data_IF_727968793077
#
_entry.id   IF_727968793077
#
_cell.length_a   1.000
_cell.length_b   1.000
_cell.length_c   1.000
_cell.angle_alpha   90.00
_cell.angle_beta   90.00
_cell.angle_gamma   90.00
#
_symmetry.space_group_name_H-M   'P 1'
#
loop_
_entity.id
_entity.type
_entity.pdbx_description
1 polymer ?
#
# COMPACT_ATOMS: atom_id res chain seq x y z
N UNK A 1 8.50 -34.99 42.24
CA UNK A 1 8.43 -35.92 40.98
C UNK A 1 7.85 -34.88 40.08
N UNK A 2 8.14 -33.84 39.67
CA UNK A 2 9.23 -32.78 39.34
C UNK A 2 8.73 -32.55 37.99
N UNK A 3 8.43 -31.22 37.64
CA UNK A 3 8.27 -30.24 36.21
C UNK A 3 7.95 -28.85 36.58
N UNK A 4 8.90 -28.47 37.10
CA UNK A 4 9.44 -26.92 37.55
C UNK A 4 10.33 -26.88 36.71
N UNK A 5 10.36 -26.39 35.06
CA UNK A 5 11.80 -26.00 35.02
C UNK A 5 11.97 -25.44 33.53
N UNK A 6 10.93 -24.61 33.18
CA UNK A 6 11.11 -23.98 32.27
C UNK A 6 10.48 -22.22 32.55
N UNK A 7 11.33 -21.70 33.57
CA UNK A 7 11.05 -20.18 33.92
C UNK A 7 12.55 -19.37 33.74
N UNK A 8 13.61 -19.78 33.41
CA UNK A 8 14.69 -19.21 33.90
C UNK A 8 15.37 -18.43 32.61
N UNK A 9 14.72 -17.76 31.60
CA UNK A 9 15.10 -17.05 30.20
C UNK A 9 15.08 -15.94 30.18
N UNK A 10 14.23 -14.71 31.23
CA UNK A 10 14.05 -13.51 30.51
C UNK A 10 14.49 -12.62 31.57
N UNK A 11 15.62 -12.44 32.06
CA UNK A 11 15.54 -11.37 33.33
C UNK A 11 16.78 -10.01 33.57
N UNK A 12 17.16 -10.09 32.06
CA UNK A 12 17.71 -8.52 31.83
C UNK A 12 17.34 -7.86 30.74
N UNK A 13 16.14 -6.89 31.30
CA UNK A 13 16.28 -5.91 30.10
C UNK A 13 17.70 -4.94 29.88
N UNK A 14 18.44 -4.83 30.15
CA UNK A 14 19.46 -4.73 29.92
C UNK A 14 20.06 -5.60 28.57
N UNK A 15 20.17 -6.95 28.61
CA UNK A 15 20.28 -7.71 27.59
C UNK A 15 19.76 -7.63 26.39
N UNK A 16 18.19 -7.42 26.51
CA UNK A 16 17.69 -7.20 25.07
C UNK A 16 18.08 -5.67 23.88
N UNK A 17 18.42 -4.62 24.96
CA UNK A 17 18.63 -3.61 24.53
C UNK A 17 19.98 -3.90 23.35
N UNK A 18 20.75 -4.34 24.22
CA UNK A 18 21.99 -4.79 23.47
C UNK A 18 21.97 -5.49 22.71
N UNK A 19 20.70 -6.54 22.88
CA UNK A 19 20.26 -7.34 21.19
C UNK A 19 20.13 -6.48 20.42
N UNK A 20 19.02 -5.79 20.29
CA UNK A 20 18.55 -4.91 19.50
C UNK A 20 19.67 -4.05 18.99
N UNK A 21 20.51 -3.60 19.87
CA UNK A 21 21.70 -2.18 19.16
C UNK A 21 22.49 -3.56 18.22
N UNK A 22 23.07 -4.67 18.78
CA UNK A 22 23.67 -5.38 17.70
C UNK A 22 22.82 -5.37 16.62
N UNK A 23 21.66 -6.27 16.74
CA UNK A 23 20.90 -6.90 15.27
C UNK A 23 20.37 -5.27 14.14
N UNK A 24 20.59 -4.11 14.88
CA UNK A 24 20.47 -2.96 14.39
C UNK A 24 21.48 -2.86 13.67
N UNK A 25 23.08 -2.34 14.05
CA UNK A 25 24.15 -2.47 13.94
C UNK A 25 24.53 -3.82 12.19
N UNK A 26 23.55 -4.59 12.95
CA UNK A 26 23.97 -5.41 12.10
C UNK A 26 23.52 -5.49 10.34
N UNK A 27 22.09 -5.02 10.62
CA UNK A 27 21.11 -4.47 9.09
C UNK A 27 22.12 -2.98 8.57
N UNK A 28 22.71 -2.11 9.72
CA UNK A 28 22.79 -1.11 8.87
C UNK A 28 24.48 -1.59 8.01
N UNK A 29 24.98 -2.27 8.59
CA UNK A 29 26.39 -3.16 8.07
C UNK A 29 26.07 -3.59 6.70
N UNK A 30 25.05 -4.29 7.14
CA UNK A 30 24.47 -5.11 5.43
C UNK A 30 24.11 -3.95 4.65
N UNK A 31 23.46 -3.17 4.80
CA UNK A 31 23.09 -2.13 3.99
C UNK A 31 23.94 -1.66 3.42
N UNK A 32 25.11 -1.14 4.37
CA UNK A 32 26.41 -0.43 3.74
C UNK A 32 27.19 -1.40 2.95
N UNK A 33 27.25 -2.97 3.18
CA UNK A 33 27.99 -3.59 2.10
C UNK A 33 27.01 -3.78 1.12
N UNK A 34 25.32 -3.74 0.78
CA UNK A 34 25.18 -3.78 -0.47
C UNK A 34 24.60 -2.51 -0.78
N UNK A 35 24.67 -1.39 -0.39
CA UNK A 35 25.39 -0.11 -1.21
C UNK A 35 26.93 -0.18 -1.65
N UNK A 36 27.69 -0.66 -1.14
CA UNK A 36 29.18 -0.63 -1.50
C UNK A 36 29.35 -1.85 -2.49
N UNK A 37 28.77 -3.14 -2.95
CA UNK A 37 27.96 -3.82 -3.65
C UNK A 37 27.41 -2.97 -5.14
N UNK A 38 27.13 -2.16 -5.03
CA UNK A 38 26.80 -0.91 -6.00
C UNK A 38 27.79 -1.53 -6.93
N UNK A 39 27.49 -1.60 -8.19
CA UNK A 39 28.32 -2.32 -9.48
C UNK A 39 29.13 -1.22 -9.33
N UNK A 40 30.25 -1.24 -9.54
CA UNK A 40 31.64 -0.44 -9.42
C UNK A 40 31.52 0.12 -11.13
N UNK A 41 31.36 1.54 -11.06
CA UNK A 41 31.11 2.18 -12.22
C UNK A 41 31.05 1.05 -13.66
N UNK A 42 30.33 0.63 -14.24
CA UNK A 42 29.96 -0.39 -15.44
C UNK A 42 31.38 0.10 -15.68
N UNK A 43 32.27 -1.22 -15.86
CA UNK A 43 34.12 -1.55 -16.93
C UNK A 43 33.50 -1.00 -17.67
N UNK A 44 33.85 -0.14 -18.79
CA UNK A 44 34.14 0.51 -19.61
C UNK A 44 34.04 -0.75 -21.02
N UNK A 45 33.98 -1.65 -21.23
CA UNK A 45 33.65 -3.05 -21.66
C UNK A 45 32.05 -3.25 -22.01
N UNK A 46 31.08 -2.80 -21.35
CA UNK A 46 29.94 -2.99 -20.92
C UNK A 46 29.10 -1.92 -21.81
N UNK A 47 29.64 -0.65 -22.19
CA UNK A 47 28.82 0.22 -22.98
C UNK A 47 29.43 -0.47 -24.01
N UNK A 48 30.40 -0.51 -24.76
CA UNK A 48 30.75 -1.01 -26.29
C UNK A 48 29.51 -2.03 -26.83
N UNK A 49 28.67 -2.54 -26.62
CA UNK A 49 28.02 -3.42 -26.69
C UNK A 49 26.35 -3.31 -27.05
N UNK A 50 26.14 -1.68 -26.42
CA UNK A 50 24.59 -1.47 -26.91
C UNK A 50 24.58 -1.25 -28.80
N UNK A 51 25.45 -0.76 -29.19
CA UNK A 51 25.69 -0.21 -30.07
C UNK A 51 25.36 -1.54 -31.42
N UNK A 52 25.26 -2.85 -31.19
CA UNK A 52 25.07 -3.57 -32.10
C UNK A 52 23.59 -4.72 -31.73
N UNK A 53 22.78 -4.18 -30.69
CA UNK A 53 21.45 -4.75 -31.02
C UNK A 53 20.83 -3.90 -31.97
N UNK A 54 20.81 -4.29 -32.93
CA UNK A 54 20.18 -4.07 -33.83
C UNK A 54 18.44 -4.06 -33.52
N UNK A 55 17.28 -3.15 -33.70
CA UNK A 55 16.34 -3.08 -33.39
C UNK A 55 15.60 -4.82 -34.07
N UNK A 56 15.06 -4.92 -32.96
CA UNK A 56 13.99 -6.36 -33.59
C UNK A 56 13.12 -6.25 -34.17
N UNK A 57 13.07 -6.73 -35.54
CA UNK A 57 11.69 -6.40 -36.37
C UNK A 57 10.49 -6.69 -35.32
N UNK A 58 9.22 -6.61 -35.81
CA UNK A 58 8.30 -6.73 -34.50
C UNK A 58 7.79 -7.83 -35.14
N UNK A 59 8.18 -8.36 -36.66
CA UNK A 59 7.97 -9.91 -36.64
C UNK A 59 8.99 -11.20 -35.73
N UNK A 60 10.12 -10.82 -35.49
CA UNK A 60 11.03 -11.28 -34.93
C UNK A 60 10.78 -11.59 -33.48
N UNK A 61 10.33 -10.63 -32.92
CA UNK A 61 9.83 -10.08 -31.10
C UNK A 61 8.37 -10.91 -31.25
N UNK A 62 7.64 -10.91 -32.27
CA UNK A 62 6.16 -11.79 -32.45
C UNK A 62 6.57 -13.24 -32.04
N UNK A 63 7.66 -14.08 -32.85
CA UNK A 63 7.30 -15.60 -33.20
C UNK A 63 7.88 -15.59 -31.56
N UNK A 64 9.26 -14.97 -31.16
CA UNK A 64 9.76 -14.78 -29.94
C UNK A 64 8.61 -15.41 -28.43
N UNK A 65 7.56 -14.30 -28.91
CA UNK A 65 6.78 -14.02 -27.85
C UNK A 65 5.85 -15.33 -27.47
N UNK A 66 5.25 -15.48 -28.97
CA UNK A 66 4.43 -16.69 -29.36
C UNK A 66 5.08 -17.96 -28.78
N UNK A 67 6.23 -18.18 -29.08
CA UNK A 67 6.81 -19.84 -28.92
C UNK A 67 7.12 -19.61 -27.14
N UNK A 68 7.30 -18.51 -26.56
CA UNK A 68 7.43 -18.38 -25.23
C UNK A 68 5.91 -18.62 -24.82
N UNK A 69 4.72 -17.89 -24.67
CA UNK A 69 3.44 -18.09 -24.32
C UNK A 69 3.04 -19.66 -24.71
N UNK A 70 3.34 -20.11 -25.74
CA UNK A 70 2.44 -21.64 -26.18
C UNK A 70 3.67 -22.68 -25.16
N UNK A 71 5.06 -22.32 -24.88
CA UNK A 71 5.58 -22.96 -24.62
C UNK A 71 5.82 -23.53 -22.90
N UNK A 72 5.61 -22.31 -21.72
CA UNK A 72 5.62 -21.96 -21.16
C UNK A 72 4.00 -22.15 -20.09
N UNK A 73 4.47 -22.91 -18.66
CA UNK A 73 2.89 -22.51 -18.03
C UNK A 73 2.60 -20.95 -17.73
N UNK A 74 1.56 -20.53 -17.27
CA UNK A 74 0.97 -19.43 -17.14
C UNK A 74 2.01 -18.45 -15.87
N UNK A 75 2.02 -19.47 -15.04
CA UNK A 75 3.03 -19.32 -13.79
C UNK A 75 3.83 -18.43 -14.09
N UNK A 76 5.08 -19.06 -14.76
CA UNK A 76 6.38 -18.64 -15.71
C UNK A 76 6.34 -17.79 -16.03
N UNK A 77 5.53 -17.36 -17.27
CA UNK A 77 5.43 -16.47 -17.90
C UNK A 77 4.46 -15.20 -17.07
N UNK A 78 4.02 -15.40 -15.83
CA UNK A 78 4.01 -14.28 -15.25
C UNK A 78 5.02 -13.88 -14.39
N UNK A 79 5.81 -14.74 -13.74
CA UNK A 79 7.59 -14.32 -13.84
C UNK A 79 8.21 -13.57 -14.33
N UNK A 80 8.25 -14.30 -15.59
CA UNK A 80 8.83 -12.94 -16.56
C UNK A 80 8.46 -11.90 -16.90
N UNK A 81 6.82 -11.51 -17.00
CA UNK A 81 5.85 -10.34 -16.98
C UNK A 81 6.80 -9.45 -16.09
N UNK A 82 6.69 -9.68 -15.13
CA UNK A 82 6.82 -8.94 -13.68
C UNK A 82 8.33 -8.38 -13.37
N UNK A 83 9.49 -8.97 -14.31
CA UNK A 83 10.56 -9.01 -14.75
C UNK A 83 11.06 -7.89 -15.87
N UNK A 84 9.89 -8.32 -16.85
CA UNK A 84 9.70 -6.70 -18.00
C UNK A 84 9.64 -5.52 -17.83
N UNK A 85 8.12 -5.12 -17.07
CA UNK A 85 7.65 -3.83 -17.00
C UNK A 85 8.30 -3.30 -15.65
N UNK A 86 8.91 -1.99 -15.29
CA UNK A 86 9.00 -1.60 -13.99
C UNK A 86 7.99 -1.24 -13.08
N UNK A 87 8.10 -1.52 -11.68
CA UNK A 87 7.71 -1.66 -10.67
C UNK A 87 7.28 -0.54 -9.63
N UNK A 88 7.12 0.71 -11.03
CA UNK A 88 7.29 1.99 -10.34
C UNK A 88 5.61 2.08 -9.85
N UNK A 89 5.97 2.89 -8.73
CA UNK A 89 4.34 3.64 -8.13
C UNK A 89 3.55 4.55 -9.17
N UNK A 90 2.55 4.22 -9.37
CA UNK A 90 1.68 4.65 -10.34
C UNK A 90 0.45 5.36 -9.82
N UNK A 91 0.73 6.85 -9.87
CA UNK A 91 -0.01 7.69 -9.42
C UNK A 91 -1.66 7.64 -10.06
N UNK A 92 -2.09 7.58 -9.14
CA UNK A 92 -3.85 7.56 -9.45
C UNK A 92 -4.72 8.96 -9.52
N UNK A 93 -4.68 10.32 -10.22
CA UNK A 93 -4.96 11.18 -9.96
C UNK A 93 -6.19 11.38 -11.34
N UNK A 94 -7.07 12.69 -11.37
CA UNK A 94 -7.38 13.23 -12.85
C UNK A 94 -7.29 12.78 -13.85
N UNK A 95 -5.85 13.24 -13.55
CA UNK A 95 -4.37 13.00 -15.19
C UNK A 95 -4.27 11.52 -15.59
N UNK A 96 -5.00 10.38 -14.67
CA UNK A 96 -4.40 9.48 -15.06
C UNK A 96 -5.30 8.76 -16.34
N UNK A 97 -6.32 9.18 -15.90
CA UNK A 97 -7.24 9.30 -17.13
C UNK A 97 -7.24 9.74 -18.45
N UNK A 98 -5.97 10.81 -18.67
CA UNK A 98 -5.96 11.37 -19.68
C UNK A 98 -5.08 10.60 -20.77
N UNK A 99 -4.59 10.18 -20.15
CA UNK A 99 -3.08 8.94 -20.64
C UNK A 99 -3.58 7.83 -21.21
N UNK A 100 -4.06 7.41 -22.55
CA UNK A 100 -4.19 5.96 -23.13
C UNK A 100 -3.08 5.15 -23.56
N UNK A 101 -2.98 4.39 -23.10
CA UNK A 101 -2.04 2.78 -23.73
C UNK A 101 -0.61 2.76 -23.61
N UNK A 102 -0.56 3.58 -22.43
CA UNK A 102 1.33 3.28 -21.68
C UNK A 102 1.15 3.60 -19.95
N UNK A 103 1.58 2.13 -19.50
CA UNK A 103 1.44 2.41 -18.22
C UNK A 103 1.84 3.22 -17.15
N UNK A 104 2.96 3.47 -17.69
CA UNK A 104 3.91 5.23 -17.17
C UNK A 104 4.80 5.23 -17.81
N UNK A 105 5.39 6.70 -17.49
CA UNK A 105 6.28 7.26 -18.59
C UNK A 105 7.36 6.74 -18.94
N UNK A 106 8.10 6.25 -17.87
CA UNK A 106 9.41 5.18 -18.43
C UNK A 106 9.21 4.29 -19.41
N UNK A 107 8.16 3.99 -19.11
CA UNK A 107 7.29 2.74 -20.20
C UNK A 107 7.00 3.49 -21.73
N UNK A 108 7.06 4.75 -22.27
CA UNK A 108 6.27 5.03 -23.07
C UNK A 108 6.70 4.45 -24.30
N UNK A 109 8.05 4.18 -24.42
CA UNK A 109 8.71 3.91 -25.89
C UNK A 109 8.65 2.39 -25.71
N UNK A 110 8.33 1.51 -24.64
CA UNK A 110 8.48 0.19 -24.55
C UNK A 110 8.31 -0.52 -25.47
N UNK A 111 8.30 -1.07 -26.67
CA UNK A 111 7.66 -1.94 -27.79
C UNK A 111 6.89 -3.12 -26.74
N UNK A 112 7.11 -3.68 -26.12
CA UNK A 112 6.66 -4.95 -25.47
C UNK A 112 5.46 -4.61 -24.55
N UNK A 113 4.92 -3.56 -24.67
CA UNK A 113 3.37 -2.78 -24.40
C UNK A 113 2.66 -3.00 -25.93
N UNK A 114 3.12 -3.43 -27.28
CA UNK A 114 2.70 -2.93 -28.31
C UNK A 114 1.83 -4.24 -28.95
N UNK A 115 1.01 -4.66 -28.73
CA UNK A 115 0.46 -6.07 -29.85
C UNK A 115 1.06 -6.74 -30.98
N UNK A 116 1.96 -5.77 -32.19
CA UNK A 116 2.54 -5.83 -33.18
C UNK A 116 3.95 -6.84 -32.68
N UNK A 117 4.33 -6.77 -31.43
CA UNK A 117 5.69 -7.02 -31.11
C UNK A 117 5.28 -8.00 -29.94
N UNK A 118 4.12 -8.03 -29.43
CA UNK A 118 4.22 -9.62 -28.20
C UNK A 118 2.79 -10.43 -28.47
N UNK A 119 1.65 -9.72 -29.55
CA UNK A 119 0.34 -10.67 -29.75
C UNK A 119 -0.28 -10.40 -28.56
N UNK A 120 -1.48 -10.36 -29.18
CA UNK A 120 -2.61 -10.10 -28.06
C UNK A 120 -2.63 -10.54 -26.98
N UNK A 121 -2.35 -11.85 -27.13
CA UNK A 121 -2.59 -12.52 -26.02
C UNK A 121 -1.36 -12.35 -24.72
N UNK A 122 0.03 -12.51 -25.20
CA UNK A 122 0.56 -11.96 -24.34
C UNK A 122 0.56 -10.45 -23.60
N UNK A 123 0.09 -9.65 -24.73
CA UNK A 123 0.21 -8.57 -24.17
C UNK A 123 -1.04 -8.61 -22.93
N UNK A 124 -2.10 -9.03 -23.47
CA UNK A 124 -3.36 -8.66 -22.37
C UNK A 124 -2.82 -9.67 -20.30
N UNK A 125 -2.30 -10.93 -21.09
CA UNK A 125 -1.48 -11.38 -20.11
C UNK A 125 -0.45 -10.26 -18.93
N UNK A 126 0.14 -9.76 -19.58
CA UNK A 126 1.19 -8.64 -18.98
C UNK A 126 0.61 -7.47 -18.41
N UNK A 127 -0.39 -6.87 -19.15
CA UNK A 127 -1.03 -5.87 -18.57
C UNK A 127 -1.84 -6.31 -17.11
N UNK A 128 -2.16 -7.74 -17.32
CA UNK A 128 -3.26 -8.27 -16.17
C UNK A 128 -1.79 -8.42 -14.87
N UNK A 129 -0.47 -8.79 -15.25
CA UNK A 129 0.35 -8.92 -14.47
C UNK A 129 0.87 -7.45 -13.65
N UNK A 130 0.73 -6.28 -14.89
CA UNK A 130 0.80 -5.23 -14.36
C UNK A 130 -0.44 -4.75 -13.60
N UNK A 131 -1.41 -4.85 -13.44
CA UNK A 131 -2.15 -4.32 -12.42
C UNK A 131 -2.01 -5.55 -11.26
N UNK A 132 -1.96 -6.85 -10.99
CA UNK A 132 -1.56 -7.48 -9.69
C UNK A 132 -0.31 -6.90 -9.21
N UNK A 133 0.47 -6.16 -9.76
CA UNK A 133 2.25 -6.06 -9.18
C UNK A 133 2.72 -4.75 -9.04
N UNK A 134 1.51 -4.13 -9.57
CA UNK A 134 1.95 -2.63 -9.64
C UNK A 134 1.06 -2.24 -8.23
N UNK A 135 1.71 -0.83 -7.57
CA UNK A 135 1.29 -0.01 -6.36
C UNK A 135 0.69 1.10 -7.15
N UNK A 136 -0.36 1.18 -7.01
CA UNK A 136 -1.24 2.18 -7.36
C UNK A 136 -1.74 3.24 -6.10
N UNK A 137 -1.35 4.75 -6.29
CA UNK A 137 -1.31 5.33 -4.82
C UNK A 137 -2.22 6.50 -5.67
N UNK A 138 -3.53 6.22 -4.37
CA UNK A 138 -3.98 7.32 -4.46
C UNK A 138 -4.17 8.64 -3.84
N UNK A 139 -3.62 9.47 -4.36
CA UNK A 139 -3.18 10.57 -3.66
C UNK A 139 -3.97 12.34 -3.54
N UNK A 140 -5.10 12.30 -4.61
CA UNK A 140 -5.99 13.27 -4.63
C UNK A 140 -6.93 12.81 -3.34
N UNK A 141 -6.43 13.14 -2.18
CA UNK A 141 -7.14 13.65 -1.13
C UNK A 141 -8.54 14.19 -1.33
N UNK A 142 -8.65 14.86 -1.58
CA UNK A 142 -10.48 15.30 -2.32
C UNK A 142 -11.14 15.00 -2.48
N UNK A 143 -10.27 14.14 -3.87
CA UNK A 143 -11.61 13.35 -4.96
C UNK A 143 -11.33 12.31 -4.75
N UNK A 144 -9.82 11.27 -3.89
CA UNK A 144 -9.83 9.71 -3.94
C UNK A 144 -11.41 9.23 -4.11
N UNK A 145 -12.17 8.99 -3.46
CA UNK A 145 -13.76 8.47 -3.76
C UNK A 145 -14.34 8.32 -5.49
N UNK A 146 -14.21 9.31 -5.47
CA UNK A 146 -14.72 9.73 -7.20
C UNK A 146 -13.43 8.78 -8.34
N UNK A 147 -12.33 8.91 -7.92
CA UNK A 147 -10.97 8.46 -8.41
C UNK A 147 -10.66 7.24 -8.26
N UNK A 148 -11.08 6.43 -7.43
CA UNK A 148 -11.27 5.21 -7.09
C UNK A 148 -11.66 4.56 -7.62
N UNK A 149 -13.54 4.93 -7.62
CA UNK A 149 -14.51 4.73 -8.19
C UNK A 149 -14.68 4.42 -10.24
N UNK A 150 -14.02 5.57 -10.66
CA UNK A 150 -13.63 5.50 -11.50
C UNK A 150 -12.59 4.22 -12.16
N UNK A 151 -11.46 4.37 -11.11
CA UNK A 151 -10.39 4.01 -11.77
C UNK A 151 -10.81 2.62 -11.70
N UNK A 152 -11.69 1.76 -10.57
CA UNK A 152 -11.65 0.44 -10.28
C UNK A 152 -12.58 0.06 -11.97
N UNK A 153 -12.97 0.22 -12.16
CA UNK A 153 -14.36 0.66 -13.84
C UNK A 153 -13.25 0.67 -15.07
N UNK A 154 -12.50 1.66 -15.04
CA UNK A 154 -12.02 1.73 -16.11
C UNK A 154 -11.35 0.86 -17.35
N UNK A 155 -11.57 0.42 -18.20
CA UNK A 155 -10.68 0.19 -19.02
C UNK A 155 -9.60 0.95 -19.96
N UNK A 156 -8.26 1.24 -19.06
CA UNK A 156 -7.40 1.54 -19.51
C UNK A 156 -6.77 1.39 -21.02
N UNK A 157 -7.31 0.23 -21.10
CA UNK A 157 -5.88 -0.61 -22.48
C UNK A 157 -6.91 -1.28 -23.27
N UNK A 158 -8.46 -0.68 -23.56
CA UNK A 158 -9.38 -1.53 -24.22
C UNK A 158 -9.55 -3.00 -24.60
N UNK A 159 -9.25 -3.84 -23.44
CA UNK A 159 -8.78 -5.16 -23.40
C UNK A 159 -10.31 -6.17 -22.85
N UNK A 160 -11.07 -5.34 -22.22
CA UNK A 160 -12.39 -5.87 -21.50
C UNK A 160 -11.11 -6.28 -19.82
N UNK A 161 -10.34 -5.29 -19.90
CA UNK A 161 -9.87 -5.45 -18.26
C UNK A 161 -10.78 -4.52 -17.41
N UNK A 162 -10.84 -5.25 -16.29
CA UNK A 162 -11.00 -4.25 -15.00
C UNK A 162 -10.71 -4.07 -14.07
N UNK A 163 -9.67 -2.93 -13.77
CA UNK A 163 -8.92 -2.62 -12.38
C UNK A 163 -9.30 -3.32 -11.25
N UNK A 164 -10.47 -3.42 -10.91
CA UNK A 164 -11.22 -4.07 -9.56
C UNK A 164 -11.02 -5.68 -9.44
N UNK A 165 -11.01 -6.29 -10.79
CA UNK A 165 -10.53 -8.04 -10.88
C UNK A 165 -9.00 -8.22 -10.48
N UNK A 166 -8.30 -6.96 -10.72
CA UNK A 166 -6.61 -7.77 -10.64
C UNK A 166 -6.28 -7.03 -9.25
N UNK A 167 -6.18 -5.56 -8.87
CA UNK A 167 -5.52 -5.00 -8.09
C UNK A 167 -5.36 -5.48 -7.04
N UNK A 168 -3.95 -5.62 -6.63
CA UNK A 168 -3.13 -6.20 -5.51
C UNK A 168 -2.87 -5.39 -4.24
N UNK A 169 -2.10 -4.28 -4.81
CA UNK A 169 -1.74 -3.14 -3.76
C UNK A 169 -2.21 -1.58 -4.01
N UNK A 170 -2.45 -1.00 -2.97
CA UNK A 170 -3.09 0.16 -2.91
C UNK A 170 -2.57 0.85 -2.04
N UNK A 171 -1.76 2.62 -1.87
CA UNK A 171 -1.88 3.34 -1.31
C UNK A 171 -3.12 4.13 -1.20
N UNK A 172 -2.78 4.96 -0.16
CA UNK A 172 -4.59 5.53 -0.23
C UNK A 172 -4.07 6.60 1.18
N UNK A 173 -4.22 7.78 0.24
CA UNK A 173 -4.05 9.26 1.34
C UNK A 173 -5.64 9.24 1.75
N UNK A 174 -6.16 9.25 3.54
CA UNK A 174 -7.26 9.04 3.79
C UNK A 174 -6.94 10.70 4.71
N UNK A 175 -7.96 11.91 4.21
CA UNK A 175 -7.95 13.16 5.00
C UNK A 175 -9.13 13.51 5.86
N UNK A 176 -8.89 14.26 6.58
CA UNK A 176 -10.38 14.77 7.35
C UNK A 176 -10.88 16.26 6.59
N UNK A 177 -9.85 16.89 5.56
CA UNK A 177 -10.51 18.34 5.05
C UNK A 177 -9.55 18.17 3.69
N UNK A 178 -10.33 18.82 2.75
CA UNK A 178 -10.00 19.40 1.67
C UNK A 178 -8.62 20.50 1.90
N UNK A 179 -8.76 21.12 2.47
CA UNK A 179 -7.69 22.56 2.97
C UNK A 179 -6.82 22.11 3.88
N UNK A 180 -5.99 22.40 3.51
CA UNK A 180 -4.68 22.74 4.21
C UNK A 180 -5.13 24.32 5.52
N UNK A 181 -4.63 23.78 6.82
CA UNK A 181 -4.67 25.05 7.72
C UNK A 181 -3.70 25.93 7.40
N UNK A 182 -3.32 26.49 6.46
CA UNK A 182 -2.19 27.65 5.74
C UNK A 182 -2.68 28.63 6.18
N UNK A 183 -3.61 29.22 6.88
CA UNK A 183 -4.06 30.63 6.85
C UNK A 183 -4.09 30.45 8.18
N UNK A 184 -3.31 30.23 9.21
CA UNK A 184 -3.09 30.35 11.02
C UNK A 184 -4.19 31.67 11.18
N UNK A 185 -3.01 32.65 10.72
CA UNK A 185 -3.18 34.27 11.43
C UNK A 185 -4.64 35.18 11.25
N UNK A 186 -5.15 34.73 10.62
CA UNK A 186 -6.54 35.51 10.18
C UNK A 186 -7.93 35.20 10.52
N UNK A 187 -7.68 34.14 11.22
CA UNK A 187 -9.45 33.49 10.57
C UNK A 187 -9.43 32.23 11.80
N UNK A 188 -10.52 31.96 12.60
CA UNK A 188 -10.83 31.08 13.74
C UNK A 188 -10.54 29.87 12.63
N UNK A 189 -9.73 29.07 13.44
CA UNK A 189 -9.79 27.64 13.06
C UNK A 189 -10.74 27.27 12.85
N UNK A 190 -10.95 26.52 11.09
CA UNK A 190 -12.10 25.36 10.85
C UNK A 190 -12.24 24.09 11.79
N UNK A 191 -13.36 24.28 12.22
CA UNK A 191 -13.40 23.30 13.36
C UNK A 191 -14.08 21.91 12.22
N UNK A 192 -13.01 20.86 12.59
CA UNK A 192 -13.38 19.78 12.06
C UNK A 192 -14.67 19.12 12.55
N UNK A 193 -15.81 18.53 11.79
CA UNK A 193 -16.63 17.84 12.52
C UNK A 193 -16.74 16.54 10.82
N UNK A 194 -17.38 15.50 11.37
CA UNK A 194 -17.32 14.29 10.63
C UNK A 194 -16.00 13.73 10.41
N UNK A 195 -14.83 13.52 10.75
CA UNK A 195 -13.87 13.33 10.82
C UNK A 195 -14.03 11.84 10.44
N UNK A 196 -14.57 11.26 11.04
CA UNK A 196 -15.13 9.84 10.93
C UNK A 196 -15.31 9.04 10.05
N UNK A 197 -16.39 9.94 9.57
CA UNK A 197 -17.95 9.57 7.91
C UNK A 197 -16.96 9.84 7.13
N UNK A 198 -15.77 11.07 6.86
CA UNK A 198 -14.80 11.62 5.95
C UNK A 198 -13.53 10.53 5.91
N UNK A 199 -13.01 10.39 7.02
CA UNK A 199 -12.08 9.09 6.39
C UNK A 199 -12.27 7.80 5.93
N UNK A 200 -13.52 7.27 6.48
CA UNK A 200 -14.48 6.16 6.03
C UNK A 200 -15.05 6.28 4.90
N UNK A 201 -15.32 7.32 4.16
CA UNK A 201 -16.12 7.01 3.03
C UNK A 201 -15.81 6.36 1.96
N UNK A 202 -14.11 6.41 1.67
CA UNK A 202 -13.75 5.62 0.25
C UNK A 202 -14.06 3.84 0.56
N UNK A 203 -13.72 3.24 2.23
CA UNK A 203 -13.89 2.11 2.69
C UNK A 203 -14.92 0.79 1.78
N UNK A 204 -16.17 1.67 1.29
CA UNK A 204 -17.43 1.09 0.51
C UNK A 204 -16.86 1.11 -0.73
N UNK A 205 -15.89 1.10 -1.28
CA UNK A 205 -15.47 0.91 -2.77
C UNK A 205 -14.58 0.09 -2.50
N UNK A 206 -13.71 -0.44 -1.35
CA UNK A 206 -12.73 -1.09 -0.84
C UNK A 206 -13.32 -2.94 -0.55
N UNK A 207 -14.82 -2.56 -0.01
CA UNK A 207 -15.25 -3.86 0.30
C UNK A 207 -15.69 -4.62 -0.74
N UNK A 208 -15.53 -4.01 -2.44
CA UNK A 208 -16.42 -4.74 -3.16
C UNK A 208 -14.94 -5.40 -4.15
N UNK A 209 -14.08 -5.35 -3.21
CA UNK A 209 -12.77 -5.65 -3.95
C UNK A 209 -12.86 -7.36 -4.01
N UNK A 210 -12.79 -7.94 -5.07
CA UNK A 210 -13.01 -9.53 -4.89
C UNK A 210 -11.18 -10.27 -4.69
N UNK A 211 -10.06 -9.36 -4.68
CA UNK A 211 -8.76 -9.65 -4.16
C UNK A 211 -8.00 -9.31 -2.98
N UNK A 212 -7.29 -10.13 -2.65
CA UNK A 212 -6.58 -10.24 -1.35
C UNK A 212 -5.87 -8.69 -1.22
N UNK A 213 -6.09 -7.30 -1.65
CA UNK A 213 -5.48 -6.61 -1.17
C UNK A 213 -4.48 -5.67 -0.08
N UNK A 214 -3.59 -5.58 -0.83
CA UNK A 214 -2.54 -5.31 0.33
C UNK A 214 -2.71 -3.28 0.03
N UNK A 215 -3.34 -2.94 1.64
CA UNK A 215 -3.49 -1.15 1.65
C UNK A 215 -2.64 -0.65 2.57
N UNK A 216 -1.98 0.74 1.75
CA UNK A 216 -1.07 1.36 2.54
C UNK A 216 -1.39 2.65 2.80
N UNK A 217 -2.25 2.75 3.53
CA UNK A 217 -3.15 3.63 4.04
C UNK A 217 -2.67 4.87 5.14
N UNK A 218 -2.57 6.45 4.54
CA UNK A 218 -1.81 7.20 5.14
C UNK A 218 -3.06 8.30 5.67
N UNK A 219 -3.35 8.64 7.29
CA UNK A 219 -4.08 9.00 7.82
C UNK A 219 -3.53 10.62 7.63
N UNK A 220 -4.52 11.72 7.20
CA UNK A 220 -3.90 12.74 7.24
C UNK A 220 -4.68 14.03 8.13
N UNK A 221 -4.59 14.52 9.01
CA UNK A 221 -5.40 15.51 10.34
C UNK A 221 -5.16 16.85 10.11
N UNK A 222 -3.47 17.25 9.26
CA UNK A 222 -2.81 18.13 8.85
C UNK A 222 -3.01 19.16 10.59
N UNK A 223 -2.68 18.78 11.39
CA UNK A 223 -2.32 19.08 12.98
C UNK A 223 -3.25 19.11 13.47
N UNK A 224 -5.18 19.28 12.90
CA UNK A 224 -6.06 19.47 13.66
C UNK A 224 -6.05 18.92 15.28
N UNK A 225 -5.72 17.67 15.35
CA UNK A 225 -5.38 17.16 17.00
C UNK A 225 -4.72 18.42 17.78
N UNK A 226 -3.45 18.68 17.25
CA UNK A 226 -2.71 20.07 18.12
C UNK A 226 -3.50 21.04 18.35
N UNK A 227 -4.19 21.30 16.80
CA UNK A 227 -4.22 22.98 17.16
C UNK A 227 -5.48 23.44 17.38
N UNK A 228 -6.63 22.07 17.83
CA UNK A 228 -7.78 22.16 18.52
C UNK A 228 -9.01 22.55 17.82
N UNK A 229 -8.92 22.23 16.32
CA UNK A 229 -9.54 22.11 15.44
C UNK A 229 -10.59 20.64 15.41
N UNK A 230 -9.76 19.71 15.79
CA UNK A 230 -10.58 18.75 16.20
C UNK A 230 -10.50 18.13 17.79
N UNK A 231 -12.06 18.51 17.71
CA UNK A 231 -12.28 18.14 19.41
C UNK A 231 -11.55 16.84 19.64
N UNK A 232 -11.54 16.32 21.17
CA UNK A 232 -11.04 15.26 21.88
C UNK A 232 -12.24 14.20 21.35
N UNK A 233 -13.64 14.34 21.47
CA UNK A 233 -15.09 13.51 21.11
C UNK A 233 -14.71 13.20 19.66
N UNK A 234 -14.72 14.54 18.74
CA UNK A 234 -14.51 14.14 17.33
C UNK A 234 -13.08 12.86 17.16
N UNK A 235 -12.14 13.15 17.32
CA UNK A 235 -10.83 12.37 17.04
C UNK A 235 -11.16 11.01 17.70
N UNK A 236 -11.73 11.36 18.63
CA UNK A 236 -12.05 9.45 19.42
C UNK A 236 -12.76 9.09 18.69
N UNK A 237 -14.15 9.85 18.12
CA UNK A 237 -15.04 9.43 17.42
C UNK A 237 -14.51 8.54 15.52
N UNK A 238 -13.34 9.61 14.89
CA UNK A 238 -12.81 8.91 13.83
C UNK A 238 -11.77 7.52 14.13
N UNK A 239 -10.76 8.04 15.00
CA UNK A 239 -10.40 6.23 15.36
C UNK A 239 -10.90 5.13 15.45
N UNK A 240 -11.82 5.27 16.03
CA UNK A 240 -13.43 4.21 16.53
C UNK A 240 -14.03 3.99 14.59
N UNK A 241 -14.01 4.92 14.01
CA UNK A 241 -14.44 4.67 13.01
C UNK A 241 -13.79 3.93 12.04
N UNK A 242 -12.32 4.35 11.96
CA UNK A 242 -11.26 3.93 11.16
C UNK A 242 -11.04 2.63 11.46
N UNK A 243 -10.99 2.38 12.85
CA UNK A 243 -10.62 1.04 13.50
C UNK A 243 -11.88 -0.32 13.09
N UNK A 244 -12.82 0.01 12.85
CA UNK A 244 -13.97 -0.08 12.36
C UNK A 244 -13.92 -0.98 11.22
N UNK A 245 -13.59 -0.13 10.00
CA UNK A 245 -13.53 -0.60 8.48
C UNK A 245 -12.25 -1.30 8.59
N UNK A 246 -11.34 -1.32 9.17
CA UNK A 246 -10.04 -1.91 9.51
C UNK A 246 -10.35 -2.95 9.80
N UNK A 247 -11.22 -3.80 10.77
CA UNK A 247 -11.71 -4.82 11.29
C UNK A 247 -12.31 -5.50 9.44
N UNK A 248 -13.13 -4.57 9.04
CA UNK A 248 -14.02 -5.29 7.74
C UNK A 248 -13.29 -5.95 6.94
N UNK A 249 -12.24 -4.51 6.93
CA UNK A 249 -10.89 -5.14 5.40
C UNK A 249 -10.40 -6.54 5.69
N UNK A 250 -9.95 -6.60 6.84
CA UNK A 250 -9.14 -7.72 7.50
C UNK A 250 -10.33 -8.99 7.29
N UNK A 251 -11.53 -9.17 8.13
CA UNK A 251 -12.35 -10.15 7.86
C UNK A 251 -12.77 -10.60 6.32
N UNK A 252 -12.44 -9.53 5.37
CA UNK A 252 -12.51 -9.92 3.65
C UNK A 252 -11.17 -10.62 3.23
N UNK A 253 -10.09 -10.59 4.19
CA UNK A 253 -8.81 -11.00 3.84
C UNK A 253 -8.28 -10.11 3.06
N UNK A 254 -8.14 -8.84 3.37
CA UNK A 254 -7.01 -8.11 2.85
C UNK A 254 -6.12 -7.41 4.25
N UNK A 255 -5.25 -7.20 3.50
CA UNK A 255 -3.94 -6.84 4.46
C UNK A 255 -3.43 -5.40 4.82
N UNK A 256 -3.37 -4.88 6.07
CA UNK A 256 -3.46 -3.03 5.67
C UNK A 256 -2.38 -2.52 6.67
N UNK A 257 -1.78 -1.63 6.03
CA UNK A 257 -0.65 -0.99 6.90
C UNK A 257 -0.97 0.44 7.05
N UNK A 258 -1.40 1.15 8.06
CA UNK A 258 -1.97 2.43 8.15
C UNK A 258 -0.57 3.49 9.55
N UNK A 259 -0.25 4.41 8.49
CA UNK A 259 0.46 5.53 9.32
C UNK A 259 -0.49 6.51 9.39
N UNK A 260 -0.17 7.08 10.59
CA UNK A 260 -0.83 8.45 11.06
C UNK A 260 0.40 9.41 11.79
N UNK A 261 0.95 10.10 10.68
CA UNK A 261 1.65 11.40 11.20
C UNK A 261 1.51 12.43 12.24
N UNK A 262 0.29 12.84 12.28
CA UNK A 262 -0.61 13.47 12.99
C UNK A 262 -0.54 12.64 14.74
N UNK A 263 -0.47 11.61 14.71
CA UNK A 263 -0.70 10.86 16.42
C UNK A 263 0.89 10.54 16.23
N UNK A 264 1.44 11.75 16.47
CA UNK A 264 2.94 10.95 17.10
C UNK A 264 3.68 9.58 16.14
N UNK A 265 3.95 9.82 14.92
CA UNK A 265 3.97 8.55 13.72
C UNK A 265 3.29 7.66 13.98
N UNK A 266 2.64 7.15 13.96
CA UNK A 266 1.95 5.67 14.44
C UNK A 266 1.82 4.94 12.93
N UNK A 267 2.80 4.10 13.08
CA UNK A 267 2.64 2.69 12.10
C UNK A 267 1.97 1.76 12.50
N UNK A 268 0.71 1.51 12.21
CA UNK A 268 0.07 -0.38 12.92
C UNK A 268 0.39 -1.05 11.41
N UNK A 269 0.80 -1.87 11.50
CA UNK A 269 0.74 -3.00 10.42
C UNK A 269 0.27 -4.58 10.79
N UNK A 270 -0.64 -5.26 10.19
CA UNK A 270 -0.94 -6.44 10.26
C UNK A 270 0.28 -7.15 9.71
N UNK A 271 1.06 -7.42 11.06
CA UNK A 271 2.16 -8.51 10.84
C UNK A 271 1.87 -9.63 11.69
N UNK A 272 1.85 -10.62 10.98
CA UNK A 272 1.73 -12.10 12.09
C UNK A 272 0.04 -12.88 12.44
N UNK A 273 -0.60 -12.13 11.70
CA UNK A 273 -1.94 -13.08 11.95
C UNK A 273 -2.62 -12.74 13.70
N UNK A 274 -1.79 -11.81 14.61
CA UNK A 274 -2.57 -11.35 15.42
C UNK A 274 -3.41 -10.25 15.45
N UNK A 275 -4.52 -10.00 15.23
CA UNK A 275 -5.45 -8.76 15.59
C UNK A 275 -6.34 -8.24 16.43
N UNK A 276 -6.15 -7.35 17.00
CA UNK A 276 -7.30 -6.92 18.28
C UNK A 276 -7.57 -5.67 17.74
N UNK A 277 -8.63 -5.34 17.95
CA UNK A 277 -8.99 -3.96 17.07
C UNK A 277 -9.24 -3.36 18.82
N UNK A 278 -9.38 -3.69 19.87
CA UNK A 278 -9.00 -2.70 21.13
C UNK A 278 -7.86 -2.80 21.50
N UNK A 279 -6.81 -3.81 20.41
CA UNK A 279 -5.17 -2.77 21.32
C UNK A 279 -4.94 -1.80 19.75
N UNK A 280 -5.16 -1.96 18.46
CA UNK A 280 -5.00 -0.71 17.60
C UNK A 280 -5.85 0.43 18.19
N UNK A 281 -6.66 0.18 19.13
CA UNK A 281 -7.72 1.51 18.92
C UNK A 281 -6.82 2.01 20.21
N UNK A 282 -6.78 1.65 21.43
CA UNK A 282 -5.47 1.59 22.40
C UNK A 282 -4.29 2.63 22.36
N UNK A 283 -3.95 1.48 20.89
CA UNK A 283 -2.71 2.34 20.77
C UNK A 283 -2.74 4.03 19.54
N UNK A 284 -3.46 3.41 19.30
CA UNK A 284 -3.78 5.09 18.61
C UNK A 284 -4.41 6.04 19.72
N UNK A 285 -5.02 5.89 20.49
CA UNK A 285 -5.68 6.90 21.56
C UNK A 285 -4.62 7.21 22.59
N UNK A 286 -3.32 6.21 22.58
CA UNK A 286 -2.02 6.25 23.51
C UNK A 286 -1.64 7.87 23.19
N UNK A 287 -1.62 7.44 21.46
CA UNK A 287 -0.49 7.89 20.62
C UNK A 287 -1.52 9.58 20.46
N UNK A 288 -1.98 9.79 20.48
CA UNK A 288 -3.42 11.19 20.92
C UNK A 288 -2.78 12.48 21.72
N UNK A 289 -2.11 13.29 20.78
CA UNK A 289 -1.36 14.49 21.42
C UNK A 289 -2.20 14.92 22.79
N UNK A 290 -3.68 14.86 22.71
CA UNK A 290 -4.40 15.11 23.77
C UNK A 290 -5.06 14.12 24.64
N UNK A 291 -5.45 14.45 26.02
CA UNK A 291 -6.35 13.52 27.06
C UNK A 291 -7.37 13.02 26.63
N UNK A 292 -7.56 11.74 25.73
CA UNK A 292 -9.18 11.36 25.18
C UNK A 292 -9.34 10.80 26.82
N UNK A 293 -10.68 11.00 26.85
CA UNK A 293 -11.51 10.86 28.38
C UNK A 293 -11.91 9.46 28.04
N UNK A 294 -11.42 8.21 28.58
CA UNK A 294 -11.76 6.59 28.13
C UNK A 294 -12.94 6.92 29.03
N UNK A 295 -13.77 7.68 29.71
CA UNK A 295 -14.80 7.07 30.10
C UNK A 295 -16.39 7.34 28.82
N UNK A 296 -16.22 7.64 27.56
CA UNK A 296 -16.65 7.20 27.04
C UNK A 296 -15.93 5.48 26.76
N UNK A 297 -16.49 4.26 28.00
CA UNK A 297 -16.33 3.64 27.27
C UNK A 297 -17.09 2.62 25.99
N UNK A 298 -16.64 1.77 25.27
CA UNK A 298 -16.84 1.00 24.44
C UNK A 298 -18.26 0.10 24.83
N UNK A 299 -19.21 0.50 24.37
CA UNK A 299 -20.01 -0.42 24.65
C UNK A 299 -19.45 -2.09 24.35
N UNK A 300 -18.67 -2.80 25.15
CA UNK A 300 -18.62 -4.36 24.52
C UNK A 300 -19.34 -4.84 23.36
N UNK A 301 -18.34 -4.61 22.36
CA UNK A 301 -18.56 -5.28 21.05
C UNK A 301 -18.63 -6.95 21.19
N UNK A 302 -20.41 -6.63 21.00
CA UNK A 302 -20.30 -8.31 20.96
C UNK A 302 -20.04 -9.17 19.72
N UNK A 303 -19.03 -8.14 19.18
CA UNK A 303 -18.39 -9.35 18.08
C UNK A 303 -16.87 -9.76 18.94
N UNK A 304 -17.50 -11.01 19.06
CA UNK A 304 -16.32 -12.29 19.69
C UNK A 304 -15.81 -12.51 19.09
N UNK A 305 -14.23 -12.58 19.64
CA UNK A 305 -12.71 -12.08 18.97
C UNK A 305 -12.74 -13.59 18.26
N UNK A 306 -12.96 -13.15 16.70
CA UNK A 306 -13.02 -14.36 15.59
C UNK A 306 -11.32 -15.31 15.76
N UNK A 307 -11.32 -15.95 16.22
CA UNK A 307 -9.80 -16.74 16.43
C UNK A 307 -10.27 -17.48 15.51
N UNK A 308 -9.42 -17.20 14.27
CA UNK A 308 -9.22 -18.04 13.25
C UNK A 308 -8.75 -19.28 13.77
N UNK A 309 -9.21 -20.36 13.87
CA UNK A 309 -9.15 -21.78 14.05
C UNK A 309 -8.30 -21.83 12.67
N UNK A 310 -7.18 -21.98 12.02
CA UNK A 310 -6.28 -22.92 10.41
C UNK A 310 -6.53 -23.82 10.59
N UNK A 311 -7.36 -24.96 10.13
CA UNK A 311 -7.60 -26.28 10.00
C UNK A 311 -6.14 -26.49 8.50
#
# INVERSE_FOLDING_TARGET
MDSDSESELMENPRDFAQVLQHLLMQQIQEYQETQARKPKEPSPIVEEKKSALRPLSPRECHSLCTSVHQALPREIRDMIYGYIHAHETIYVGPEYFEKTTVPCESDAKAHYWSAQYVGTEMQREMIESWYRTTLFYFYDKGNNSRVIERFLVTDRWGHDIKPQDLICRARVELSVEERLHTKYKERPCCVVKDAGGKLTSVFKLFHQLPNHVEFFMRVQTYDAPHTGCMSASELCGAIHALVEELVTLHSMGHRVVVQWPDLNNVELSWKNGAFKASEWTKQLVQAAPMKLNYKYAMPESSAGDVSQTTE
#
